data_IF_862536088740
#
_entry.id   IF_862536088740
#
_cell.length_a   1.000
_cell.length_b   1.000
_cell.length_c   1.000
_cell.angle_alpha   90.00
_cell.angle_beta   90.00
_cell.angle_gamma   90.00
#
_symmetry.space_group_name_H-M   'P 1'
#
loop_
_entity.id
_entity.type
_entity.pdbx_description
1 polymer ?
#
# COMPACT_ATOMS: atom_id res chain seq x y z
N UNK A 1 -32.84 76.56 27.42
CA UNK A 1 -33.24 75.60 28.67
C UNK A 1 -32.74 74.13 28.71
N UNK A 2 -31.67 74.37 28.23
CA UNK A 2 -30.68 72.45 29.33
C UNK A 2 -31.41 71.89 29.12
N UNK A 3 -31.26 70.60 28.75
CA UNK A 3 -31.44 69.29 28.75
C UNK A 3 -30.73 68.07 28.07
N UNK A 4 -30.35 67.80 29.16
CA UNK A 4 -28.89 66.88 29.86
C UNK A 4 -29.42 65.38 29.23
N UNK A 5 -28.62 64.97 28.21
CA UNK A 5 -28.49 63.30 27.67
C UNK A 5 -27.49 62.73 28.57
N UNK A 6 -28.02 61.80 29.49
CA UNK A 6 -27.33 60.75 30.33
C UNK A 6 -26.49 59.95 29.36
N UNK A 7 -25.16 59.36 29.29
CA UNK A 7 -24.72 58.59 28.64
C UNK A 7 -24.87 57.52 29.66
N UNK A 8 -25.05 56.56 29.21
CA UNK A 8 -24.97 54.99 29.93
C UNK A 8 -23.74 54.23 29.38
N UNK A 9 -23.32 53.93 30.12
CA UNK A 9 -21.46 53.21 30.33
C UNK A 9 -22.08 51.83 29.71
N UNK A 10 -21.89 51.75 28.39
CA UNK A 10 -21.94 49.54 28.20
C UNK A 10 -20.68 49.61 28.66
N UNK A 11 -20.65 48.68 29.63
CA UNK A 11 -19.62 47.71 30.41
C UNK A 11 -19.34 46.28 29.22
N UNK A 12 -17.74 46.16 29.48
CA UNK A 12 -17.23 45.45 28.40
C UNK A 12 -17.62 43.65 28.38
N UNK A 13 -17.99 43.70 26.97
CA UNK A 13 -18.72 42.19 27.31
C UNK A 13 -17.17 41.33 27.70
N UNK A 14 -17.62 40.54 28.47
CA UNK A 14 -16.81 38.86 28.62
C UNK A 14 -16.59 39.02 27.10
N UNK A 15 -15.87 38.37 26.05
CA UNK A 15 -15.01 37.20 25.33
C UNK A 15 -14.77 36.25 26.11
N UNK A 16 -15.53 35.45 26.12
CA UNK A 16 -15.79 34.09 26.45
C UNK A 16 -14.47 33.52 25.72
N UNK A 17 -13.53 33.41 26.18
CA UNK A 17 -12.23 32.34 25.71
C UNK A 17 -12.68 31.30 25.50
N UNK A 18 -12.91 31.34 23.77
CA UNK A 18 -12.55 29.84 22.87
C UNK A 18 -11.51 29.49 22.78
N UNK A 19 -11.04 28.96 23.67
CA UNK A 19 -9.69 27.89 23.87
C UNK A 19 -9.50 27.94 22.32
N UNK A 20 -8.41 27.80 21.57
CA UNK A 20 -7.95 28.18 20.17
C UNK A 20 -7.57 26.47 20.15
N UNK A 21 -8.59 25.41 19.23
CA UNK A 21 -8.29 23.95 19.25
C UNK A 21 -6.60 23.42 19.07
N UNK A 22 -6.20 22.96 19.94
CA UNK A 22 -4.85 22.72 20.28
C UNK A 22 -4.39 22.29 18.67
N UNK A 23 -3.20 22.52 18.36
CA UNK A 23 -2.54 22.61 17.08
C UNK A 23 -2.44 21.11 17.61
N UNK A 24 -2.91 19.87 16.53
CA UNK A 24 -2.31 18.32 16.67
C UNK A 24 -0.83 18.54 16.47
N UNK A 25 -0.19 17.51 17.24
CA UNK A 25 1.46 17.73 17.29
C UNK A 25 1.75 17.29 15.52
N UNK A 26 2.38 17.41 14.59
CA UNK A 26 2.59 16.81 13.37
C UNK A 26 3.53 15.44 13.52
N UNK A 27 4.41 14.81 14.67
CA UNK A 27 4.63 13.60 14.65
C UNK A 27 3.58 13.17 15.50
N UNK A 28 2.83 13.67 16.35
CA UNK A 28 1.77 12.42 16.66
C UNK A 28 0.74 11.82 15.38
N UNK A 29 0.37 12.96 14.57
CA UNK A 29 -0.27 12.75 13.25
C UNK A 29 0.56 12.07 12.62
N UNK A 30 1.95 12.03 12.21
CA UNK A 30 2.82 10.99 11.24
C UNK A 30 2.78 10.12 12.00
N UNK A 31 2.80 9.44 13.59
CA UNK A 31 3.20 8.01 14.07
C UNK A 31 1.66 7.86 13.96
N UNK A 32 0.45 8.09 14.20
CA UNK A 32 -0.80 7.96 13.76
C UNK A 32 -0.99 7.26 12.40
N UNK A 33 0.01 7.84 11.42
CA UNK A 33 -0.46 7.54 9.93
C UNK A 33 0.53 6.60 9.89
N UNK A 34 1.69 6.37 10.27
CA UNK A 34 2.16 5.14 10.32
C UNK A 34 1.71 4.23 10.83
N UNK A 35 0.90 3.99 11.96
CA UNK A 35 0.91 2.42 12.85
C UNK A 35 -0.40 2.14 11.73
N UNK A 36 -1.56 3.45 11.05
CA UNK A 36 -3.02 3.12 10.28
C UNK A 36 -1.99 1.94 9.04
N UNK A 37 -0.64 2.42 8.40
CA UNK A 37 -0.43 1.93 7.29
C UNK A 37 -0.01 0.74 7.56
N UNK A 38 0.40 0.11 8.97
CA UNK A 38 1.54 -0.88 9.41
C UNK A 38 0.33 -1.34 9.78
N UNK A 39 -0.89 -1.31 10.45
CA UNK A 39 -2.24 -2.09 10.38
C UNK A 39 -2.76 -2.63 9.38
N UNK A 40 -3.66 -1.96 8.75
CA UNK A 40 -4.19 -2.11 7.01
C UNK A 40 -3.04 -2.91 6.27
N UNK A 41 -1.82 -2.21 6.02
CA UNK A 41 -1.38 -2.69 4.61
C UNK A 41 -0.04 -3.71 5.39
N UNK A 42 0.57 -3.63 6.16
CA UNK A 42 1.85 -4.11 6.92
C UNK A 42 1.63 -5.99 7.38
N UNK A 43 0.41 -5.22 8.28
CA UNK A 43 0.10 -6.59 9.29
C UNK A 43 -0.90 -7.44 8.27
N UNK A 44 -1.95 -6.08 8.61
CA UNK A 44 -3.53 -7.36 8.15
C UNK A 44 -3.52 -8.06 6.54
N UNK A 45 -2.65 -6.99 5.31
CA UNK A 45 -2.40 -8.02 4.09
C UNK A 45 -1.44 -8.22 3.62
N UNK A 46 -0.08 -8.26 4.21
CA UNK A 46 0.80 -8.75 3.88
C UNK A 46 1.24 -9.89 5.26
N UNK A 47 0.94 -10.23 6.11
CA UNK A 47 0.92 -11.37 6.84
C UNK A 47 0.32 -12.81 6.70
N UNK A 48 -0.27 -12.63 5.48
CA UNK A 48 -0.92 -13.73 4.84
C UNK A 48 0.78 -14.43 4.07
N UNK A 49 1.61 -14.19 3.48
CA UNK A 49 2.78 -14.39 3.17
C UNK A 49 3.83 -15.26 3.70
N UNK A 50 4.05 -14.69 5.26
CA UNK A 50 4.89 -15.65 6.25
C UNK A 50 3.67 -16.81 6.89
N UNK A 51 2.67 -16.80 6.93
CA UNK A 51 2.07 -17.88 7.53
C UNK A 51 1.35 -18.65 6.28
N UNK A 52 1.49 -18.67 5.06
CA UNK A 52 0.96 -19.51 4.30
C UNK A 52 1.46 -20.65 4.17
N UNK A 53 3.00 -21.08 4.09
CA UNK A 53 3.45 -21.72 4.26
C UNK A 53 3.58 -23.06 5.78
N UNK A 54 2.83 -22.50 6.58
CA UNK A 54 2.31 -23.19 7.74
C UNK A 54 0.70 -23.32 7.56
N UNK A 55 0.10 -22.57 6.93
CA UNK A 55 -1.72 -22.46 7.04
C UNK A 55 -1.74 -23.96 5.58
N UNK A 56 -0.90 -23.66 4.04
CA UNK A 56 -0.90 -24.48 3.33
C UNK A 56 -0.75 -26.11 3.59
N UNK A 57 0.30 -26.33 4.28
CA UNK A 57 0.75 -27.78 4.90
C UNK A 57 -0.33 -28.11 6.20
N UNK A 58 -0.69 -27.38 6.79
CA UNK A 58 -1.92 -27.48 7.64
C UNK A 58 -3.36 -27.78 7.34
N UNK A 59 -3.83 -27.28 5.87
CA UNK A 59 -5.33 -27.28 4.85
C UNK A 59 -5.16 -28.39 4.37
N UNK A 60 -3.73 -28.58 3.48
CA UNK A 60 -3.76 -29.08 2.34
C UNK A 60 -3.96 -28.81 0.90
N UNK A 61 -3.68 -26.98 1.26
CA UNK A 61 -3.81 -26.25 0.16
C UNK A 61 -3.25 -26.64 -0.97
N UNK A 62 -3.60 -26.38 -2.24
CA UNK A 62 -3.03 -26.61 -3.70
C UNK A 62 -2.03 -24.72 -3.54
N UNK A 63 -1.53 -24.85 -4.34
CA UNK A 63 -0.62 -23.35 -5.07
C UNK A 63 -1.78 -22.45 -5.73
N UNK A 64 -2.76 -23.00 -6.39
CA UNK A 64 -3.80 -22.20 -6.89
C UNK A 64 -4.85 -21.74 -6.01
N UNK A 65 -4.96 -22.76 -4.65
CA UNK A 65 -5.94 -22.00 -3.95
C UNK A 65 -5.26 -21.33 -2.61
N UNK A 66 -3.85 -21.07 -2.66
CA UNK A 66 -3.42 -20.12 -2.24
C UNK A 66 -3.36 -18.72 -2.65
N UNK A 67 -3.02 -19.09 -4.22
CA UNK A 67 -3.09 -17.66 -4.60
C UNK A 67 -4.64 -17.35 -5.09
N UNK A 68 -5.27 -18.22 -4.77
CA UNK A 68 -7.25 -17.67 -4.99
C UNK A 68 -7.24 -16.85 -3.34
N UNK A 69 -6.69 -17.35 -2.25
CA UNK A 69 -6.69 -16.50 -1.44
C UNK A 69 -6.25 -15.51 -1.38
N UNK A 70 -4.80 -15.27 -1.84
CA UNK A 70 -4.22 -14.07 -2.00
C UNK A 70 -5.20 -12.84 -2.46
N UNK A 71 -5.13 -13.92 -3.92
CA UNK A 71 -6.13 -12.33 -4.85
C UNK A 71 -7.46 -12.18 -4.23
N UNK A 72 -8.43 -12.86 -3.33
CA UNK A 72 -9.22 -12.30 -3.11
C UNK A 72 -9.05 -11.16 -2.05
N UNK A 73 -7.74 -10.74 -1.50
CA UNK A 73 -7.73 -9.74 -0.80
C UNK A 73 -7.48 -8.48 -1.45
N UNK A 74 -6.95 -8.79 -2.66
CA UNK A 74 -6.62 -7.74 -3.90
C UNK A 74 -7.44 -7.34 -4.45
N UNK A 75 -8.93 -8.14 -4.95
CA UNK A 75 -10.35 -7.94 -5.29
C UNK A 75 -11.05 -7.08 -4.39
N UNK A 76 -10.61 -7.16 -2.98
CA UNK A 76 -11.73 -6.54 -2.15
C UNK A 76 -10.77 -5.31 -2.05
N UNK A 77 -9.59 -5.50 -2.11
CA UNK A 77 -8.44 -3.95 -2.04
C UNK A 77 -9.20 -2.75 -3.05
N UNK A 78 -8.69 -3.53 -4.44
CA UNK A 78 -9.49 -3.04 -5.67
C UNK A 78 -10.94 -2.19 -5.10
N UNK A 79 -11.72 -3.00 -5.06
CA UNK A 79 -13.21 -2.92 -4.72
C UNK A 79 -13.45 -1.48 -3.61
N UNK A 80 -13.04 -1.74 -2.63
CA UNK A 80 -12.48 -0.64 -1.66
C UNK A 80 -11.63 0.44 -2.11
N UNK A 81 -11.03 0.51 -2.60
CA UNK A 81 -10.20 2.11 -3.19
C UNK A 81 -11.42 2.43 -4.01
N UNK A 82 -11.98 1.97 -4.67
CA UNK A 82 -13.23 2.42 -6.20
C UNK A 82 -14.54 3.03 -5.20
N UNK A 83 -14.60 2.28 -4.24
CA UNK A 83 -15.29 2.53 -2.95
C UNK A 83 -15.22 3.71 -2.46
N UNK A 84 -13.85 3.81 -1.76
CA UNK A 84 -13.54 5.15 -0.77
C UNK A 84 -12.76 6.46 -2.05
N UNK A 85 -13.01 6.19 -3.07
CA UNK A 85 -12.73 7.37 -4.08
C UNK A 85 -14.10 8.02 -4.40
N UNK A 86 -15.59 7.58 -4.23
CA UNK A 86 -16.76 8.18 -4.31
C UNK A 86 -16.53 9.21 -3.40
N UNK A 87 -17.59 10.83 -3.88
CA UNK A 87 -17.75 11.88 -3.28
C UNK A 87 -18.69 12.03 -2.49
N UNK A 88 -19.53 10.42 -2.40
CA UNK A 88 -20.65 10.38 -2.00
C UNK A 88 -20.89 10.30 0.12
N UNK A 89 -19.38 9.59 0.25
CA UNK A 89 -19.26 9.18 1.32
C UNK A 89 -19.04 10.28 2.40
N UNK A 90 -20.62 10.12 2.59
CA UNK A 90 -20.71 11.71 3.76
C UNK A 90 -20.29 10.72 5.46
N UNK A 91 -19.96 11.82 6.09
CA UNK A 91 -19.36 11.97 7.35
C UNK A 91 -17.99 11.90 7.81
N UNK A 92 -17.75 11.70 8.73
CA UNK A 92 -16.25 11.89 8.87
C UNK A 92 -15.15 10.73 8.63
N UNK A 93 -14.06 11.70 8.22
CA UNK A 93 -12.96 10.85 7.41
C UNK A 93 -12.57 9.76 8.49
N UNK A 94 -12.43 10.17 9.37
CA UNK A 94 -11.62 9.64 10.91
C UNK A 94 -12.92 8.25 11.28
N UNK A 95 -13.94 8.92 11.14
CA UNK A 95 -15.24 7.52 11.26
C UNK A 95 -14.72 6.35 10.25
N UNK A 96 -14.19 6.66 9.31
CA UNK A 96 -14.30 5.67 7.81
C UNK A 96 -12.99 5.20 8.37
N UNK A 97 -12.02 5.94 8.75
CA UNK A 97 -10.87 4.98 9.36
C UNK A 97 -10.61 4.07 10.41
N UNK A 98 -11.27 4.43 11.48
CA UNK A 98 -11.67 3.61 12.62
C UNK A 98 -12.35 2.66 12.46
N UNK A 99 -13.20 2.59 11.47
CA UNK A 99 -14.42 1.16 11.43
C UNK A 99 -13.55 0.40 10.16
N UNK A 100 -12.24 1.06 9.24
CA UNK A 100 -12.10 0.25 8.53
C UNK A 100 -11.24 -0.61 9.05
N UNK A 101 -10.43 0.12 9.71
CA UNK A 101 -9.51 -0.51 10.57
C UNK A 101 -9.66 -1.28 11.49
N UNK A 102 -10.94 -1.43 11.84
CA UNK A 102 -11.52 -2.56 13.16
C UNK A 102 -11.98 -3.69 12.35
N UNK A 103 -12.67 -3.05 11.07
CA UNK A 103 -12.76 -4.40 10.25
C UNK A 103 -12.20 -5.59 9.59
N UNK A 104 -10.79 -4.59 9.68
CA UNK A 104 -9.69 -5.48 8.44
C UNK A 104 -8.79 -6.35 9.94
N UNK A 105 -8.94 -5.34 11.04
CA UNK A 105 -7.79 -6.81 12.13
C UNK A 105 -8.91 -7.80 12.68
N UNK A 106 -10.26 -7.24 12.51
CA UNK A 106 -11.42 -8.51 12.95
C UNK A 106 -11.80 -9.51 11.93
N UNK A 107 -11.56 -9.30 10.61
CA UNK A 107 -11.15 -9.98 9.76
C UNK A 107 -9.83 -11.15 9.60
N UNK A 108 -8.83 -10.11 9.97
CA UNK A 108 -7.62 -10.74 9.89
C UNK A 108 -7.34 -12.04 10.92
N UNK A 109 -7.94 -11.47 12.02
CA UNK A 109 -8.29 -12.59 13.35
C UNK A 109 -9.05 -13.48 13.21
N UNK A 110 -10.33 -13.47 12.18
CA UNK A 110 -10.89 -14.25 12.23
C UNK A 110 -10.50 -15.31 10.91
N UNK A 111 -9.98 -14.93 10.61
CA UNK A 111 -9.17 -15.96 9.55
C UNK A 111 -8.26 -17.80 10.27
N UNK A 112 -8.80 -17.25 11.71
CA UNK A 112 -7.62 -18.59 12.41
C UNK A 112 -9.32 -19.70 13.04
N UNK A 113 -10.30 -18.58 13.04
CA UNK A 113 -11.89 -19.96 13.17
C UNK A 113 -12.48 -20.49 11.87
N UNK A 114 -11.88 -20.22 11.09
CA UNK A 114 -12.28 -21.59 9.73
C UNK A 114 -11.15 -22.09 9.31
N UNK A 115 -10.83 -23.02 8.09
CA UNK A 115 -10.67 -23.78 8.01
C UNK A 115 -10.86 -23.93 5.95
N UNK A 116 -12.24 -24.19 5.92
CA UNK A 116 -12.71 -24.05 4.36
C UNK A 116 -12.86 -22.83 3.80
N UNK A 117 -12.34 -23.03 2.53
CA UNK A 117 -11.80 -22.13 1.31
C UNK A 117 -12.66 -20.97 1.25
N UNK A 118 -14.69 -21.08 1.06
CA UNK A 118 -15.20 -19.68 1.05
C UNK A 118 -15.15 -19.07 2.01
N UNK A 119 -15.11 -19.38 3.23
CA UNK A 119 -15.04 -18.16 4.28
C UNK A 119 -13.68 -17.39 4.72
N UNK A 120 -12.43 -18.14 4.37
CA UNK A 120 -11.27 -17.67 4.07
C UNK A 120 -11.28 -16.49 2.73
N UNK A 121 -11.74 -17.29 1.64
CA UNK A 121 -11.96 -16.03 0.60
C UNK A 121 -12.79 -14.75 0.91
N UNK A 122 -14.00 -15.34 1.80
CA UNK A 122 -14.73 -13.64 2.35
C UNK A 122 -13.66 -13.14 3.26
N UNK A 123 -13.15 -13.80 4.34
CA UNK A 123 -12.50 -12.73 5.25
C UNK A 123 -11.64 -12.32 4.37
N UNK A 124 -10.53 -12.14 3.47
CA UNK A 124 -9.54 -12.05 2.72
C UNK A 124 -10.35 -10.85 1.72
N UNK A 125 -11.31 -11.11 1.47
CA UNK A 125 -11.85 -9.77 0.55
C UNK A 125 -12.62 -8.67 1.66
N UNK A 126 -12.98 -8.87 2.34
CA UNK A 126 -13.21 -8.28 3.26
C UNK A 126 -12.14 -7.29 4.04
N UNK A 127 -11.05 -7.86 4.59
CA UNK A 127 -10.19 -7.39 4.74
C UNK A 127 -9.43 -6.46 3.59
N UNK A 128 -9.48 -7.21 2.43
CA UNK A 128 -8.73 -6.01 1.77
C UNK A 128 -9.51 -4.99 1.41
N UNK A 129 -10.83 -5.21 1.67
CA UNK A 129 -11.53 -3.81 0.91
C UNK A 129 -11.64 -3.01 2.17
N UNK A 130 -11.87 -3.55 3.58
CA UNK A 130 -11.34 -2.23 4.58
C UNK A 130 -10.27 -1.94 4.68
N UNK A 131 -9.13 -2.58 4.23
CA UNK A 131 -7.77 -2.12 4.22
C UNK A 131 -7.57 -0.75 3.14
N UNK A 132 -7.94 -0.54 2.19
CA UNK A 132 -8.38 -0.56 0.92
C UNK A 132 -9.02 1.28 1.62
N UNK A 133 -10.02 1.15 1.73
CA UNK A 133 -10.43 2.08 2.86
C UNK A 133 -9.89 3.13 3.89
N UNK A 134 -9.44 2.18 4.59
CA UNK A 134 -8.11 2.58 5.89
C UNK A 134 -7.16 3.55 5.19
N UNK A 135 -6.51 2.89 4.54
CA UNK A 135 -5.64 3.64 3.07
C UNK A 135 -5.72 4.49 2.83
N UNK A 136 -6.77 5.22 2.02
CA UNK A 136 -7.12 6.19 1.21
C UNK A 136 -7.60 7.19 2.48
N UNK A 137 -8.42 7.16 3.35
CA UNK A 137 -8.81 8.04 4.81
C UNK A 137 -7.75 8.58 5.58
N UNK A 138 -6.50 7.28 5.92
CA UNK A 138 -5.54 7.91 6.38
C UNK A 138 -4.43 9.14 5.28
N UNK A 139 -4.26 9.08 4.39
CA UNK A 139 -3.74 9.77 2.96
C UNK A 139 -4.05 11.06 3.62
N UNK A 140 -5.41 10.86 3.32
CA UNK A 140 -6.54 12.13 3.39
C UNK A 140 -5.97 12.70 4.99
N UNK A 141 -6.30 12.20 5.84
CA UNK A 141 -6.05 12.48 7.35
C UNK A 141 -4.71 13.49 7.44
N UNK A 142 -3.82 12.08 7.17
CA UNK A 142 -2.34 12.57 7.67
C UNK A 142 -1.56 13.12 6.75
N UNK A 143 -1.48 12.85 5.12
CA UNK A 143 -0.63 13.38 4.21
C UNK A 143 -1.06 14.57 3.71
N UNK A 144 -2.68 14.94 3.57
CA UNK A 144 -3.24 15.80 2.99
C UNK A 144 -2.66 16.98 3.83
N UNK A 145 -2.75 17.03 5.72
CA UNK A 145 -2.82 17.54 6.60
C UNK A 145 -1.52 18.28 7.12
N UNK A 146 -0.41 17.37 6.75
CA UNK A 146 0.81 17.55 6.94
C UNK A 146 1.56 18.61 6.09
N UNK A 147 0.64 18.30 4.85
CA UNK A 147 1.15 19.39 3.48
C UNK A 147 0.12 20.43 4.17
N UNK A 148 -0.33 20.42 4.64
CA UNK A 148 -1.46 21.69 4.72
C UNK A 148 -0.57 22.93 5.89
N UNK A 149 -0.16 21.87 7.04
CA UNK A 149 0.52 22.37 8.05
C UNK A 149 2.24 23.00 7.79
N UNK A 150 2.56 22.37 6.31
CA UNK A 150 4.08 22.95 6.01
C UNK A 150 5.10 21.83 6.11
N UNK A 151 4.20 20.72 7.15
CA UNK A 151 5.38 19.82 7.28
C UNK A 151 5.33 18.36 6.62
N UNK A 152 4.94 18.53 5.38
CA UNK A 152 5.20 17.34 4.26
C UNK A 152 6.13 16.53 3.82
N UNK A 153 7.17 16.78 4.76
CA UNK A 153 8.82 16.08 5.07
C UNK A 153 8.73 14.97 5.50
N UNK A 154 7.35 14.88 6.66
CA UNK A 154 7.06 13.62 7.32
C UNK A 154 6.75 12.77 6.73
N UNK A 155 5.61 12.84 5.41
CA UNK A 155 4.87 12.38 4.89
C UNK A 155 5.91 10.27 4.65
N UNK A 156 6.80 10.73 4.23
CA UNK A 156 7.54 9.30 4.10
C UNK A 156 7.51 8.48 5.60
N UNK A 157 7.58 8.73 6.58
CA UNK A 157 7.23 7.97 7.91
C UNK A 157 5.36 7.22 7.75
N UNK A 158 4.76 7.74 7.53
CA UNK A 158 3.40 7.15 6.99
C UNK A 158 3.22 6.27 6.16
N UNK A 159 4.04 6.44 5.21
CA UNK A 159 4.56 5.25 4.35
C UNK A 159 5.66 3.97 4.16
N UNK A 160 6.31 4.28 5.26
CA UNK A 160 7.36 3.32 6.21
C UNK A 160 6.32 2.26 6.68
N UNK A 161 5.18 2.86 8.07
CA UNK A 161 4.09 1.81 8.17
C UNK A 161 3.77 0.72 7.51
N UNK A 162 4.24 0.49 6.42
CA UNK A 162 3.89 -0.55 5.45
C UNK A 162 5.17 -1.45 5.85
N UNK A 163 5.80 -1.12 5.56
CA UNK A 163 7.57 -1.89 5.92
C UNK A 163 7.86 -2.47 7.40
N UNK A 164 7.07 -1.32 7.99
CA UNK A 164 7.33 -1.62 9.74
C UNK A 164 6.48 -2.83 9.74
N UNK A 165 5.18 -2.67 9.48
CA UNK A 165 4.32 -3.37 9.41
C UNK A 165 4.27 -5.03 9.19
N UNK A 166 5.24 -5.11 7.74
CA UNK A 166 5.57 -6.44 7.37
C UNK A 166 6.56 -6.99 8.29
N UNK A 167 8.20 -6.42 9.03
CA UNK A 167 8.69 -6.83 9.75
C UNK A 167 8.16 -7.52 11.21
N UNK A 168 7.27 -6.86 11.57
CA UNK A 168 5.82 -7.26 12.45
C UNK A 168 5.22 -8.41 12.53
N UNK A 169 4.82 -8.23 11.29
CA UNK A 169 4.16 -9.75 10.71
C UNK A 169 5.08 -11.05 10.57
N UNK A 170 6.56 -10.95 10.42
CA UNK A 170 7.80 -11.95 10.44
C UNK A 170 7.63 -11.68 11.75
N UNK A 171 7.85 -11.04 12.63
CA UNK A 171 8.12 -11.36 14.49
C UNK A 171 6.58 -12.14 14.60
N UNK A 172 5.75 -11.95 14.13
CA UNK A 172 4.90 -12.66 14.99
C UNK A 172 4.62 -13.71 14.87
N UNK A 173 4.71 -14.14 13.21
CA UNK A 173 5.14 -15.68 13.00
C UNK A 173 6.08 -16.39 13.36
N UNK A 174 7.34 -15.87 13.81
CA UNK A 174 8.42 -16.56 14.34
C UNK A 174 8.29 -16.80 15.42
N UNK A 175 7.86 -15.65 16.45
CA UNK A 175 7.37 -15.79 17.90
C UNK A 175 6.45 -17.18 17.89
N UNK A 176 5.46 -16.72 17.46
CA UNK A 176 4.04 -17.88 17.40
C UNK A 176 4.56 -19.34 17.49
N UNK A 177 5.73 -19.43 16.52
CA UNK A 177 6.73 -20.83 15.51
C UNK A 177 7.19 -21.22 17.00
N UNK A 178 8.30 -20.52 17.49
CA UNK A 178 9.06 -20.63 18.95
C UNK A 178 8.32 -21.16 19.65
N UNK A 179 7.04 -20.61 20.17
CA UNK A 179 6.01 -20.81 20.85
C UNK A 179 5.68 -22.26 20.51
N UNK A 180 5.68 -22.83 19.65
CA UNK A 180 5.59 -24.25 19.59
C UNK A 180 3.70 -23.97 18.86
N UNK A 181 3.34 -23.06 18.43
CA UNK A 181 1.72 -22.44 17.76
C UNK A 181 1.43 -22.53 16.51
N UNK A 182 0.06 -23.25 16.08
CA UNK A 182 0.58 -23.32 14.72
C UNK A 182 -0.32 -22.12 14.01
N UNK A 183 -0.97 -22.05 12.54
CA UNK A 183 -1.30 -20.76 12.12
C UNK A 183 -2.49 -19.78 12.62
N UNK A 184 -3.64 -20.88 13.43
CA UNK A 184 -4.82 -19.93 13.55
C UNK A 184 -4.04 -18.81 14.69
N UNK A 185 -3.22 -19.46 15.94
CA UNK A 185 -2.48 -18.66 16.57
C UNK A 185 -2.06 -17.21 16.04
N UNK A 186 -0.73 -17.57 14.60
CA UNK A 186 -0.58 -16.45 14.09
C UNK A 186 -1.65 -15.51 13.36
N UNK A 187 -2.52 -16.13 13.09
CA UNK A 187 -4.15 -15.05 12.66
C UNK A 187 -4.44 -14.38 13.80
N UNK A 188 -4.70 -15.03 14.94
CA UNK A 188 -5.01 -14.32 15.93
C UNK A 188 -4.15 -12.85 16.44
N UNK A 189 -2.83 -13.22 16.78
CA UNK A 189 -1.70 -12.34 17.33
C UNK A 189 -1.60 -11.18 16.18
N UNK A 190 -2.24 -11.48 14.79
CA UNK A 190 -2.24 -10.65 13.74
C UNK A 190 -3.41 -9.63 14.35
N UNK A 191 -4.39 -9.75 14.30
CA UNK A 191 -5.61 -9.35 14.75
C UNK A 191 -5.91 -8.82 15.73
N UNK A 192 -4.97 -9.12 16.99
CA UNK A 192 -4.53 -8.36 17.94
C UNK A 192 -3.49 -7.28 17.84
N UNK A 193 -2.30 -7.50 17.23
CA UNK A 193 -1.73 -6.34 17.14
C UNK A 193 -2.07 -5.40 16.16
N UNK A 194 -3.24 -5.35 15.43
CA UNK A 194 -3.82 -4.43 14.84
C UNK A 194 -4.84 -3.65 15.59
N UNK A 195 -5.61 -4.11 16.14
CA UNK A 195 -6.35 -3.86 17.53
C UNK A 195 -5.19 -3.28 18.18
N UNK A 196 -4.57 -3.30 18.69
CA UNK A 196 -3.28 -2.53 19.21
C UNK A 196 -3.17 -1.13 18.72
N UNK A 197 -2.57 -1.12 17.66
CA UNK A 197 -2.40 -0.30 16.53
C UNK A 197 -3.53 0.90 16.16
N UNK A 198 -4.95 0.06 16.29
CA UNK A 198 -6.11 0.59 16.28
C UNK A 198 -6.63 1.56 17.39
N UNK A 199 -6.18 1.07 18.73
CA UNK A 199 -6.23 1.99 19.63
C UNK A 199 -5.59 3.03 19.97
N UNK A 200 -4.19 2.84 19.47
CA UNK A 200 -3.23 4.17 19.35
C UNK A 200 -3.59 5.05 18.57
N UNK A 201 -4.11 4.63 17.60
CA UNK A 201 -4.80 5.41 16.53
C UNK A 201 -5.52 6.20 16.74
N UNK A 202 -6.56 6.02 17.54
CA UNK A 202 -7.99 6.29 17.99
C UNK A 202 -7.38 7.37 18.85
N UNK A 203 -6.40 7.67 19.27
CA UNK A 203 -5.77 8.58 20.81
C UNK A 203 -5.03 9.73 19.84
N UNK A 204 -4.50 8.98 18.76
CA UNK A 204 -3.19 10.35 17.89
C UNK A 204 -4.36 10.80 16.76
N UNK A 205 -4.82 10.37 16.31
CA UNK A 205 -5.87 10.89 15.09
C UNK A 205 -6.77 11.61 15.32
N UNK A 206 -7.22 12.80 15.98
CA UNK A 206 -7.91 13.64 16.14
C UNK A 206 -9.19 14.09 15.23
N UNK A 207 -10.63 14.09 15.85
CA UNK A 207 -11.26 14.91 14.52
C UNK A 207 -10.57 16.13 14.91
N UNK A 208 -11.03 17.10 13.33
CA UNK A 208 -11.36 18.68 13.66
C UNK A 208 -12.47 19.43 13.02
N UNK A 209 -13.11 19.60 13.89
CA UNK A 209 -14.86 20.19 13.63
C UNK A 209 -14.37 20.95 12.30
N UNK A 210 -13.17 21.21 11.67
CA UNK A 210 -13.70 21.76 10.17
C UNK A 210 -12.64 21.67 9.24
N UNK A 211 -12.57 20.18 8.90
CA UNK A 211 -12.13 19.31 7.68
C UNK A 211 -13.13 20.12 6.67
N UNK A 212 -12.75 20.67 5.66
CA UNK A 212 -14.10 21.35 4.93
C UNK A 212 -14.33 19.74 3.97
N UNK A 213 -15.36 19.85 3.87
CA UNK A 213 -16.01 19.02 2.50
C UNK A 213 -15.03 18.97 1.49
N UNK A 214 -14.26 17.73 0.67
CA UNK A 214 -13.77 18.21 0.12
C UNK A 214 -14.73 18.09 -1.40
N UNK A 215 -15.01 19.61 -1.15
CA UNK A 215 -16.21 19.95 -2.56
C UNK A 215 -14.67 20.96 -3.72
N UNK A 216 -13.91 19.96 -4.21
CA UNK A 216 -13.49 20.49 -5.45
C UNK A 216 -14.29 19.49 -6.17
N UNK A 217 -15.46 20.62 -6.54
CA UNK A 217 -16.51 20.68 -7.46
C UNK A 217 -15.73 21.45 -8.73
N UNK A 218 -14.93 20.39 -9.03
CA UNK A 218 -14.31 20.96 -10.34
C UNK A 218 -15.20 20.30 -11.45
N UNK A 219 -16.26 20.92 -11.86
CA UNK A 219 -16.97 20.66 -13.27
C UNK A 219 -15.58 20.64 -14.50
N UNK A 220 -16.16 19.65 -14.95
CA UNK A 220 -15.22 19.07 -16.64
C UNK A 220 -13.78 18.13 -15.86
N UNK A 221 -14.41 17.09 -15.80
CA UNK A 221 -13.95 15.72 -15.46
C UNK A 221 -13.28 15.28 -17.52
N UNK A 222 -12.73 16.10 -18.08
CA UNK A 222 -12.50 15.95 -19.28
C UNK A 222 -11.01 16.16 -19.55
N UNK A 223 -10.53 15.27 -18.30
CA UNK A 223 -9.24 14.64 -18.66
C UNK A 223 -9.00 13.79 -19.82
N UNK A 224 -8.08 14.50 -21.31
CA UNK A 224 -7.74 13.54 -21.92
C UNK A 224 -6.84 12.27 -22.05
N UNK A 225 -6.95 11.28 -21.77
CA UNK A 225 -6.71 10.07 -21.45
C UNK A 225 -5.31 9.94 -23.00
N UNK A 226 -4.01 10.73 -23.28
CA UNK A 226 -3.38 10.13 -24.24
C UNK A 226 -2.69 9.14 -24.03
N UNK A 227 -2.38 8.82 -25.21
CA UNK A 227 -1.06 7.48 -25.42
C UNK A 227 -0.28 7.07 -24.45
N UNK A 228 0.74 8.04 -23.89
CA UNK A 228 1.74 7.89 -23.19
C UNK A 228 1.20 7.42 -21.48
N UNK A 229 -0.16 7.99 -21.32
CA UNK A 229 -0.65 8.12 -20.44
C UNK A 229 -1.19 6.45 -19.96
N UNK A 230 -1.76 6.01 -21.77
CA UNK A 230 -1.91 4.31 -20.88
C UNK A 230 -0.85 3.45 -21.04
N UNK A 231 0.18 4.10 -21.88
CA UNK A 231 1.29 2.93 -21.62
C UNK A 231 2.11 2.98 -19.96
N UNK A 232 1.56 4.16 -19.51
CA UNK A 232 1.67 4.24 -17.93
C UNK A 232 0.80 3.18 -17.10
N UNK A 233 -0.55 3.46 -17.37
CA UNK A 233 -0.98 2.09 -16.85
C UNK A 233 -0.99 0.83 -16.95
N UNK A 234 -0.56 0.71 -18.06
CA UNK A 234 -0.32 -0.84 -19.01
C UNK A 234 1.21 -1.06 -17.99
N UNK A 235 2.03 -0.39 -17.64
CA UNK A 235 3.47 -0.69 -17.03
C UNK A 235 3.30 -0.55 -15.59
N UNK A 236 2.10 0.13 -14.84
CA UNK A 236 2.20 0.15 -13.39
C UNK A 236 0.92 -1.33 -13.44
N UNK A 237 -0.05 -1.48 -14.48
CA UNK A 237 -0.91 -3.27 -14.04
C UNK A 237 0.58 -4.18 -14.38
N UNK A 238 1.30 -4.34 -15.50
CA UNK A 238 2.32 -5.31 -15.56
C UNK A 238 3.49 -4.91 -13.84
N UNK A 239 3.56 -4.18 -13.71
CA UNK A 239 4.78 -4.24 -12.61
C UNK A 239 3.96 -4.85 -11.23
N UNK A 240 2.57 -4.27 -10.97
CA UNK A 240 1.66 -4.98 -10.21
C UNK A 240 1.57 -6.33 -10.07
N UNK A 241 1.85 -7.27 -11.28
CA UNK A 241 1.05 -7.95 -11.49
C UNK A 241 2.47 -9.08 -11.15
N UNK A 242 3.85 -8.35 -11.84
CA UNK A 242 5.40 -9.14 -11.52
C UNK A 242 5.68 -9.31 -9.78
N UNK A 243 5.96 -7.97 -9.23
CA UNK A 243 6.05 -8.40 -7.76
C UNK A 243 4.97 -8.91 -7.25
N UNK A 244 4.04 -8.50 -7.19
CA UNK A 244 2.78 -9.89 -6.12
C UNK A 244 3.52 -10.98 -6.34
N UNK A 245 3.65 -11.49 -7.32
CA UNK A 245 4.08 -13.19 -7.40
C UNK A 245 5.12 -13.73 -6.64
N UNK A 246 5.90 -13.40 -6.58
CA UNK A 246 7.07 -13.17 -5.68
C UNK A 246 6.84 -12.49 -4.28
N UNK A 247 6.15 -11.44 -3.79
CA UNK A 247 5.82 -11.26 -2.40
C UNK A 247 4.90 -12.55 -1.67
N UNK A 248 3.85 -12.89 -2.53
CA UNK A 248 3.06 -13.87 -2.24
C UNK A 248 4.06 -15.41 -1.86
N UNK A 249 4.61 -15.56 -2.68
CA UNK A 249 5.37 -16.89 -2.47
C UNK A 249 6.63 -16.97 -1.92
N UNK A 250 7.14 -16.01 -1.91
CA UNK A 250 8.88 -16.04 -1.68
C UNK A 250 9.38 -16.74 -0.16
N UNK A 251 8.20 -16.97 0.93
CA UNK A 251 8.18 -17.34 2.32
C UNK A 251 8.37 -19.17 2.02
N UNK A 252 7.39 -19.00 1.53
CA UNK A 252 6.89 -20.55 0.11
C UNK A 252 7.78 -21.06 0.15
N UNK A 253 8.50 -20.71 -0.70
CA UNK A 253 9.74 -20.84 -1.81
C UNK A 253 10.83 -21.27 -0.95
N UNK A 254 11.02 -20.23 -0.35
CA UNK A 254 12.29 -20.58 1.29
C UNK A 254 11.92 -21.96 1.46
N UNK A 255 10.97 -21.81 2.30
CA UNK A 255 10.86 -23.33 3.28
C UNK A 255 10.54 -24.63 2.17
N UNK A 256 10.56 -24.21 1.18
CA UNK A 256 10.15 -25.67 0.05
C UNK A 256 11.82 -26.12 -0.49
N UNK A 257 12.88 -25.12 -0.01
CA UNK A 257 14.55 -25.56 -0.11
C UNK A 257 14.98 -25.98 1.25
N UNK A 258 15.55 -26.87 1.33
CA UNK A 258 16.28 -27.59 2.73
C UNK A 258 17.46 -26.63 3.31
N UNK A 259 18.06 -26.12 2.28
CA UNK A 259 19.12 -25.21 2.44
C UNK A 259 19.13 -23.87 2.98
N UNK A 260 17.90 -23.05 2.42
CA UNK A 260 16.53 -21.62 2.52
C UNK A 260 16.22 -21.87 3.90
N UNK A 261 15.58 -23.03 4.28
CA UNK A 261 14.60 -22.96 5.67
C UNK A 261 14.75 -22.45 6.61
N UNK A 262 16.51 -22.20 7.06
CA UNK A 262 16.66 -21.50 8.20
C UNK A 262 16.56 -20.23 7.90
N UNK A 263 16.70 -19.12 6.71
CA UNK A 263 16.58 -18.18 6.80
C UNK A 263 14.58 -17.67 6.60
N UNK A 264 14.02 -18.47 6.50
CA UNK A 264 12.34 -18.80 6.25
C UNK A 264 11.83 -17.50 7.72
N UNK A 265 12.21 -17.51 8.77
CA UNK A 265 11.82 -16.27 9.49
C UNK A 265 12.39 -15.09 9.15
N UNK A 266 13.69 -14.78 8.69
CA UNK A 266 14.38 -13.29 8.56
C UNK A 266 14.24 -12.82 6.82
N UNK A 267 13.44 -13.89 6.26
CA UNK A 267 13.39 -13.20 4.93
C UNK A 267 11.95 -12.23 4.77
N UNK A 268 11.57 -12.31 5.66
CA UNK A 268 10.30 -11.34 5.45
C UNK A 268 10.63 -10.46 6.37
N UNK A 269 11.23 -10.47 7.28
CA UNK A 269 11.93 -9.30 8.41
C UNK A 269 12.98 -7.95 7.10
N UNK A 270 13.65 -8.97 6.52
CA UNK A 270 14.50 -8.50 5.22
C UNK A 270 13.18 -7.77 4.22
N UNK A 271 12.43 -8.08 3.42
CA UNK A 271 11.63 -7.68 2.87
C UNK A 271 10.93 -6.81 3.37
N UNK A 272 10.67 -6.34 4.98
CA UNK A 272 10.18 -5.28 5.23
C UNK A 272 10.92 -4.54 5.58
N UNK A 273 12.05 -4.40 5.80
CA UNK A 273 13.14 -3.04 5.99
C UNK A 273 13.54 -2.52 4.76
N UNK A 274 13.74 -3.35 4.25
CA UNK A 274 13.99 -2.86 2.65
C UNK A 274 12.84 -1.89 2.61
N UNK A 275 11.52 -2.47 2.48
CA UNK A 275 10.28 -1.53 1.73
C UNK A 275 9.94 -0.18 2.86
N UNK A 276 10.82 -0.08 4.33
CA UNK A 276 9.94 0.99 4.83
C UNK A 276 10.59 2.01 4.32
N UNK A 277 12.14 2.41 3.57
CA UNK A 277 12.39 3.48 3.14
C UNK A 277 12.22 3.83 1.58
N UNK A 278 11.79 2.57 0.93
CA UNK A 278 11.55 2.15 -0.47
C UNK A 278 10.56 3.74 -1.18
N UNK A 279 9.85 4.20 -0.26
CA UNK A 279 9.11 5.67 -1.19
C UNK A 279 9.91 6.96 -0.90
N UNK A 280 10.45 7.26 -0.01
CA UNK A 280 12.23 8.37 -0.11
C UNK A 280 12.82 7.75 -0.40
N UNK A 281 13.61 6.89 -0.89
CA UNK A 281 14.81 6.85 -1.61
C UNK A 281 14.22 6.82 -3.43
N UNK A 282 13.44 5.88 -3.63
CA UNK A 282 12.80 6.37 -5.12
C UNK A 282 12.44 8.06 -5.67
N UNK A 283 11.61 8.50 -4.53
CA UNK A 283 11.41 9.45 -4.50
C UNK A 283 12.44 10.57 -5.03
N UNK A 284 13.51 10.38 -4.18
CA UNK A 284 14.85 11.12 -3.91
C UNK A 284 15.35 11.00 -5.16
N UNK A 285 15.76 9.63 -6.03
CA UNK A 285 15.82 9.47 -7.24
C UNK A 285 15.39 9.97 -7.88
N UNK A 286 14.01 9.84 -8.58
CA UNK A 286 13.44 10.52 -9.05
C UNK A 286 13.32 12.46 -9.32
N UNK A 287 13.82 12.89 -8.45
CA UNK A 287 13.99 14.04 -8.18
C UNK A 287 15.61 14.32 -8.88
N UNK A 288 16.39 13.77 -9.33
CA UNK A 288 17.51 13.62 -9.97
C UNK A 288 17.69 13.30 -11.24
N UNK A 289 16.78 12.45 -11.92
CA UNK A 289 16.90 11.62 -12.76
C UNK A 289 15.37 11.83 -13.95
N UNK A 290 14.71 12.12 -13.25
CA UNK A 290 13.13 11.68 -13.61
C UNK A 290 11.96 10.75 -13.36
N UNK A 291 11.14 10.87 -13.18
CA UNK A 291 9.76 9.79 -12.79
C UNK A 291 10.19 9.02 -13.54
N UNK A 292 10.05 8.65 -14.67
CA UNK A 292 9.65 7.72 -15.62
C UNK A 292 10.74 6.92 -15.73
N UNK A 293 12.13 7.48 -16.09
CA UNK A 293 12.95 6.79 -15.77
C UNK A 293 13.48 6.12 -14.57
N UNK A 294 13.10 6.70 -13.19
CA UNK A 294 13.12 6.56 -12.32
C UNK A 294 12.29 4.53 -12.19
N UNK A 295 11.11 5.08 -12.30
CA UNK A 295 10.07 3.54 -12.75
C UNK A 295 10.84 2.80 -13.24
N UNK A 296 11.36 3.29 -14.55
CA UNK A 296 11.62 1.94 -15.55
C UNK A 296 12.95 1.42 -15.21
N UNK A 297 14.19 1.85 -13.92
CA UNK A 297 15.08 1.42 -13.43
C UNK A 297 14.27 0.32 -12.38
N UNK A 298 13.39 0.82 -11.55
CA UNK A 298 13.09 0.57 -10.11
C UNK A 298 12.25 -1.23 -10.85
N UNK A 299 11.42 -1.26 -12.13
CA UNK A 299 11.01 -2.41 -12.95
C UNK A 299 12.08 -3.21 -12.73
N UNK A 300 13.31 -3.16 -13.14
CA UNK A 300 14.39 -3.63 -13.54
C UNK A 300 15.05 -4.15 -12.44
N UNK A 301 15.32 -3.60 -11.41
CA UNK A 301 16.03 -3.73 -10.18
C UNK A 301 14.84 -4.52 -9.49
N UNK A 302 13.92 -4.89 -9.81
CA UNK A 302 12.66 -5.50 -9.23
C UNK A 302 12.69 -6.99 -9.88
N UNK A 303 12.80 -7.57 -11.30
CA UNK A 303 12.72 -8.18 -12.51
C UNK A 303 14.55 -8.74 -11.81
N UNK A 304 15.12 -8.46 -11.41
CA UNK A 304 16.46 -9.17 -10.79
C UNK A 304 16.34 -9.70 -9.14
N UNK A 305 15.40 -9.00 -8.31
CA UNK A 305 15.01 -9.71 -7.15
C UNK A 305 13.99 -10.84 -7.58
N UNK A 306 13.22 -10.61 -8.39
CA UNK A 306 12.41 -11.92 -9.14
C UNK A 306 13.13 -12.79 -9.47
N UNK A 307 13.90 -12.95 -10.38
CA UNK A 307 15.15 -13.88 -10.85
C UNK A 307 15.70 -14.44 -9.84
N UNK A 308 16.82 -13.83 -8.99
CA UNK A 308 17.63 -14.52 -7.76
C UNK A 308 16.34 -15.15 -7.07
N UNK A 309 15.44 -14.91 -6.81
CA UNK A 309 14.56 -15.57 -6.06
C UNK A 309 14.43 -16.89 -6.73
N UNK A 310 14.61 -17.69 -8.06
CA UNK A 310 14.37 -18.95 -8.46
C UNK A 310 15.78 -19.24 -8.79
N UNK A 311 16.84 -18.29 -9.37
CA UNK A 311 18.01 -19.03 -10.52
C UNK A 311 19.13 -18.78 -9.53
N UNK A 312 18.78 -17.91 -8.16
CA UNK A 312 20.26 -18.25 -7.03
C UNK A 312 19.34 -18.71 -5.99
N UNK A 313 19.40 -19.83 -6.08
CA UNK A 313 18.52 -20.52 -4.79
C UNK A 313 19.57 -20.91 -3.76
N UNK A 314 20.57 -20.04 -3.55
CA UNK A 314 21.23 -19.57 -2.05
C UNK A 314 20.91 -18.48 -1.02
N UNK A 315 21.34 -18.29 0.07
CA UNK A 315 21.16 -17.55 0.93
C UNK A 315 21.42 -15.65 0.52
N UNK A 316 22.43 -15.55 -0.11
CA UNK A 316 22.73 -14.20 -0.74
C UNK A 316 21.46 -14.13 -1.96
N UNK A 317 21.33 -15.38 -3.29
CA UNK A 317 20.25 -14.55 -4.05
C UNK A 317 18.94 -14.57 -2.88
N UNK A 318 18.61 -15.28 -2.33
CA UNK A 318 17.29 -14.96 -1.73
C UNK A 318 17.14 -13.82 -0.86
N UNK A 319 18.48 -13.11 0.06
CA UNK A 319 18.69 -12.20 0.69
C UNK A 319 18.17 -10.92 -1.13
N UNK A 320 19.05 -11.03 -1.98
CA UNK A 320 18.75 -10.32 -3.18
C UNK A 320 17.62 -10.25 -3.64
N UNK A 321 16.97 -11.13 -3.35
CA UNK A 321 15.28 -10.63 -4.22
C UNK A 321 14.81 -10.01 -2.68
N UNK A 322 14.78 -10.41 -1.66
CA UNK A 322 14.18 -9.98 -0.67
C UNK A 322 14.19 -8.04 -0.20
N UNK A 323 15.69 -7.48 -0.64
CA UNK A 323 16.33 -5.97 -0.86
C UNK A 323 15.68 -5.89 -2.10
N UNK A 324 15.63 -6.46 -3.13
CA UNK A 324 15.01 -5.81 -4.28
C UNK A 324 13.95 -5.45 -4.24
N UNK A 325 12.82 -6.84 -4.24
CA UNK A 325 11.71 -6.50 -3.95
C UNK A 325 10.77 -5.76 -3.48
N UNK A 326 10.97 -6.10 -1.60
CA UNK A 326 11.06 -5.39 -0.78
C UNK A 326 11.14 -3.95 -1.16
N UNK A 327 12.34 -3.86 -1.47
CA UNK A 327 13.40 -2.30 -1.45
C UNK A 327 12.12 -1.14 -2.52
N UNK A 328 11.43 -1.98 -3.76
CA UNK A 328 10.94 -1.19 -5.20
C UNK A 328 9.57 -0.94 -4.81
N UNK A 329 8.77 -2.27 -4.54
CA UNK A 329 7.12 -1.96 -4.79
C UNK A 329 6.62 -1.28 -4.69
N UNK A 330 6.50 -0.26 -3.56
CA UNK A 330 5.97 0.76 -2.52
C UNK A 330 6.85 1.95 -3.47
N UNK A 331 7.77 2.04 -3.73
CA UNK A 331 8.54 3.07 -4.79
C UNK A 331 7.36 3.31 -6.26
N UNK A 332 7.40 1.90 -6.84
CA UNK A 332 7.04 2.11 -8.25
C UNK A 332 5.46 2.53 -8.11
N UNK A 333 4.27 2.47 -6.95
CA UNK A 333 3.47 2.51 -6.38
C UNK A 333 3.43 4.10 -6.48
N UNK A 334 3.92 4.83 -5.63
CA UNK A 334 4.51 6.38 -5.44
C UNK A 334 4.33 7.15 -6.83
N UNK A 335 5.91 6.53 -7.34
CA UNK A 335 6.41 6.98 -8.74
C UNK A 335 5.43 6.83 -10.23
N UNK A 336 4.22 5.73 -10.14
CA UNK A 336 2.89 5.87 -10.60
C UNK A 336 2.58 6.89 -10.91
N UNK A 337 1.91 7.40 -9.33
CA UNK A 337 0.93 7.92 -9.44
C UNK A 337 1.59 9.50 -9.38
N UNK A 338 2.40 9.73 -9.45
CA UNK A 338 3.22 10.61 -9.80
C UNK A 338 3.21 11.18 -11.11
N UNK A 339 3.94 10.43 -11.48
CA UNK A 339 3.97 9.97 -13.43
C UNK A 339 2.31 10.36 -13.93
N UNK A 340 1.45 9.59 -13.65
CA UNK A 340 0.31 9.93 -13.68
C UNK A 340 -0.29 11.55 -13.83
N UNK A 341 -0.05 12.44 -12.84
CA UNK A 341 -0.13 13.68 -12.59
C UNK A 341 0.38 13.91 -13.73
N UNK A 342 1.71 14.09 -13.65
CA UNK A 342 2.98 14.83 -15.29
C UNK A 342 1.73 14.65 -16.18
N UNK A 343 1.46 13.37 -16.48
CA UNK A 343 0.75 13.24 -18.23
C UNK A 343 -0.93 13.55 -18.08
N UNK A 344 -1.33 14.02 -17.09
CA UNK A 344 -2.50 14.79 -17.11
C UNK A 344 -2.55 16.06 -17.13
N UNK A 345 -3.54 16.75 -17.87
CA UNK A 345 -4.29 18.25 -17.66
C UNK A 345 -5.41 18.06 -17.69
N UNK A 346 -5.92 18.79 -15.97
CA UNK A 346 -7.15 18.86 -15.93
C UNK A 346 -7.32 18.27 -14.29
N UNK A 347 -8.64 17.71 -14.18
CA UNK A 347 -9.42 17.21 -12.86
C UNK A 347 -8.29 15.43 -12.60
N UNK A 348 -7.45 15.71 -11.26
CA UNK A 348 -6.65 14.35 -11.01
C UNK A 348 -7.54 13.07 -10.69
N UNK A 349 -8.65 13.10 -10.55
CA UNK A 349 -9.49 12.09 -9.97
C UNK A 349 -9.63 10.43 -10.77
N UNK A 350 -10.01 10.87 -12.14
CA UNK A 350 -9.93 9.76 -13.33
C UNK A 350 -8.63 9.32 -13.37
N UNK A 351 -7.57 9.68 -13.20
CA UNK A 351 -6.14 9.38 -13.75
C UNK A 351 -5.71 8.79 -12.51
N UNK A 352 -5.77 9.28 -11.53
CA UNK A 352 -5.58 8.27 -10.24
C UNK A 352 -6.60 7.35 -9.95
N UNK A 353 -8.28 7.05 -10.48
CA UNK A 353 -8.83 5.62 -10.43
C UNK A 353 -8.19 5.01 -10.82
N UNK A 354 -7.67 4.97 -12.32
CA UNK A 354 -7.69 3.95 -13.92
C UNK A 354 -5.88 3.84 -13.27
N UNK A 355 -4.87 4.53 -12.51
CA UNK A 355 -4.00 3.54 -12.46
C UNK A 355 -4.21 2.97 -11.23
N UNK A 356 -4.95 3.08 -9.92
CA UNK A 356 -5.49 2.42 -8.93
C UNK A 356 -6.27 0.96 -9.54
N UNK A 357 -6.83 1.25 -10.14
CA UNK A 357 -7.92 0.01 -10.99
C UNK A 357 -6.44 -0.67 -11.81
N UNK A 358 -5.77 -0.23 -12.26
CA UNK A 358 -4.92 -1.20 -13.32
C UNK A 358 -4.04 -1.79 -12.26
N UNK A 359 -3.71 -1.14 -11.26
CA UNK A 359 -2.10 -1.41 -10.38
C UNK A 359 -3.21 -2.73 -9.53
N UNK A 360 -4.70 -2.58 -9.15
CA UNK A 360 -5.51 -3.90 -7.97
C UNK A 360 -5.71 -4.70 -9.31
N UNK A 361 -5.95 -4.68 -10.16
CA UNK A 361 -6.05 -5.69 -11.57
C UNK A 361 -4.68 -6.62 -11.51
N UNK A 362 -3.40 -6.24 -12.06
CA UNK A 362 -2.18 -6.83 -11.49
C UNK A 362 -2.12 -7.23 -10.57
N UNK A 363 -2.05 -7.08 -9.48
CA UNK A 363 -2.02 -7.89 -8.16
C UNK A 363 -3.45 -9.15 -7.65
N UNK A 364 -4.67 -8.37 -8.68
CA UNK A 364 -5.50 -9.73 -8.01
C UNK A 364 -5.02 -10.78 -9.33
N UNK A 365 -4.94 -10.68 -10.32
CA UNK A 365 -3.94 -11.99 -11.69
C UNK A 365 -3.05 -12.76 -10.54
N UNK A 366 -2.17 -11.36 -10.36
CA UNK A 366 -0.84 -12.36 -10.33
C UNK A 366 -0.50 -13.70 -9.15
N UNK A 367 -1.22 -14.01 -8.11
CA UNK A 367 -0.81 -14.79 -7.36
C UNK A 367 -1.64 -15.97 -7.70
N UNK A 368 -2.90 -15.92 -8.16
CA UNK A 368 -3.53 -16.98 -8.57
C UNK A 368 -3.17 -18.04 -10.08
N UNK A 369 -3.04 -16.85 -10.85
CA UNK A 369 -1.69 -17.31 -12.66
C UNK A 369 -0.77 -17.79 -11.48
N UNK A 370 0.33 -17.27 -10.78
CA UNK A 370 1.01 -18.50 -10.81
C UNK A 370 0.79 -19.36 -9.72
N UNK A 371 -0.10 -19.66 -9.25
CA UNK A 371 -0.54 -20.65 -7.86
C UNK A 371 -1.04 -21.53 -9.08
N UNK A 372 -1.77 -21.38 -10.26
CA UNK A 372 -2.29 -22.49 -11.30
C UNK A 372 -1.34 -22.69 -11.70
N UNK A 373 -0.17 -21.97 -12.06
CA UNK A 373 1.29 -22.45 -13.03
C UNK A 373 1.97 -22.90 -12.39
N UNK A 374 2.00 -23.14 -11.30
CA UNK A 374 2.92 -24.05 -10.06
C UNK A 374 2.37 -25.26 -10.12
N UNK A 375 0.76 -25.52 -10.18
CA UNK A 375 0.13 -26.86 -9.93
C UNK A 375 0.03 -27.31 -11.17
N UNK A 376 0.48 -26.86 -11.93
CA UNK A 376 0.51 -27.32 -13.76
C UNK A 376 2.28 -28.12 -13.37
N UNK A 377 3.11 -27.00 -13.19
CA UNK A 377 4.72 -27.42 -13.65
C UNK A 377 5.40 -27.98 -12.81
N UNK A 378 4.83 -28.04 -11.40
CA UNK A 378 5.68 -28.26 -10.09
C UNK A 378 6.50 -27.59 -9.49
N UNK A 379 6.52 -26.16 -10.32
CA UNK A 379 7.42 -25.38 -9.97
C UNK A 379 7.22 -23.70 -9.60
N UNK A 380 8.05 -23.24 -9.14
CA UNK A 380 7.52 -21.34 -9.18
C UNK A 380 8.78 -20.56 -9.97
N UNK A 381 9.29 -21.52 -10.70
CA UNK A 381 10.53 -21.32 -11.89
C UNK A 381 9.92 -20.73 -13.43
N UNK A 382 8.85 -21.14 -13.35
CA UNK A 382 7.72 -20.55 -14.90
C UNK A 382 6.69 -19.15 -14.66
N UNK A 383 6.20 -19.05 -12.99
CA UNK A 383 5.73 -18.12 -12.86
C UNK A 383 6.56 -16.97 -12.45
N UNK A 384 8.03 -16.97 -11.72
CA UNK A 384 8.60 -16.00 -12.14
C UNK A 384 9.45 -15.52 -13.12
N UNK A 385 9.49 -16.57 -13.90
CA UNK A 385 10.14 -15.79 -15.54
C UNK A 385 8.77 -14.98 -16.31
N UNK A 386 7.49 -15.63 -15.82
CA UNK A 386 6.58 -14.23 -16.42
C UNK A 386 6.71 -13.22 -15.86
N UNK A 387 6.62 -13.29 -14.20
CA UNK A 387 6.62 -12.38 -13.61
C UNK A 387 7.94 -11.04 -13.85
N UNK A 388 8.82 -11.84 -14.20
CA UNK A 388 10.13 -11.02 -14.70
C UNK A 388 10.20 -9.99 -16.10
N UNK A 389 9.60 -11.30 -17.08
CA UNK A 389 9.30 -10.88 -17.97
C UNK A 389 8.20 -9.98 -18.16
N UNK A 390 6.90 -9.46 -17.47
CA UNK A 390 5.93 -8.35 -16.95
C UNK A 390 6.64 -7.50 -16.62
N UNK A 391 7.90 -7.33 -15.38
CA UNK A 391 8.72 -6.46 -15.06
C UNK A 391 9.36 -5.74 -16.18
N UNK A 392 10.17 -6.50 -16.68
CA UNK A 392 11.04 -5.67 -18.08
C UNK A 392 10.25 -5.12 -18.93
N UNK A 393 8.53 -5.48 -19.71
CA UNK A 393 8.11 -4.97 -20.46
C UNK A 393 7.24 -3.80 -19.31
N UNK A 394 7.26 -3.58 -18.38
CA UNK A 394 6.71 -2.41 -17.73
C UNK A 394 8.00 -1.14 -17.62
N UNK A 395 9.05 -1.96 -17.47
CA UNK A 395 10.56 -1.15 -17.73
C UNK A 395 10.29 -0.24 -18.95
N UNK A 396 10.00 -1.23 -20.44
CA UNK A 396 9.95 -0.16 -21.34
C UNK A 396 9.33 0.78 -21.63
N UNK A 397 7.53 0.45 -21.45
CA UNK A 397 6.70 1.34 -21.13
C UNK A 397 6.79 2.34 -20.69
N UNK A 398 7.33 2.36 -19.50
CA UNK A 398 7.77 3.82 -18.53
C UNK A 398 8.96 4.66 -19.45
N UNK A 399 9.36 3.92 -20.09
CA UNK A 399 10.56 4.29 -20.98
C UNK A 399 9.76 5.38 -22.12
N UNK A 400 9.42 4.31 -22.45
CA UNK A 400 8.21 4.88 -23.73
C UNK A 400 7.43 6.30 -23.64
N UNK A 401 6.54 6.15 -22.42
CA UNK A 401 6.01 7.21 -22.13
C UNK A 401 6.91 8.23 -21.41
N UNK A 402 8.17 8.31 -21.03
CA UNK A 402 8.86 9.65 -20.61
C UNK A 402 9.72 9.76 -22.01
N UNK A 403 9.91 9.28 -23.30
CA UNK A 403 10.61 9.91 -24.06
C UNK A 403 10.05 10.89 -25.37
N UNK A 404 9.00 11.36 -25.33
CA UNK A 404 8.13 12.21 -26.18
C UNK A 404 8.39 13.98 -25.75
N UNK A 405 8.43 13.80 -24.15
CA UNK A 405 8.97 15.13 -23.93
C UNK A 405 10.57 15.84 -24.42
N UNK A 406 11.60 15.21 -24.68
CA UNK A 406 13.03 15.36 -25.13
C UNK A 406 12.56 16.10 -26.85
N UNK A 407 11.78 15.56 -27.50
CA UNK A 407 11.49 16.24 -28.81
C UNK A 407 10.61 17.22 -29.09
N UNK A 408 9.81 17.62 -28.21
CA UNK A 408 9.29 18.71 -28.55
C UNK A 408 9.95 20.35 -27.68
N UNK A 409 10.61 19.59 -26.33
CA UNK A 409 11.50 21.03 -25.93
C UNK A 409 12.93 20.98 -26.88
N UNK A 410 13.23 20.25 -27.56
CA UNK A 410 14.33 20.81 -28.26
C UNK A 410 13.61 21.45 -30.15
N UNK A 411 12.95 21.28 -29.98
CA UNK A 411 11.90 21.93 -31.41
C UNK A 411 11.72 23.00 -31.34
N UNK A 412 11.33 23.67 -30.31
CA UNK A 412 10.88 25.15 -29.70
C UNK A 412 12.44 25.60 -29.03
N UNK A 413 13.64 25.04 -29.16
CA UNK A 413 15.13 25.53 -28.97
C UNK A 413 15.63 25.70 -29.71
N UNK A 414 14.88 25.50 -31.25
CA UNK A 414 15.57 25.81 -32.63
C UNK A 414 15.10 26.95 -33.54
N UNK A 415 13.81 27.05 -32.87
CA UNK A 415 13.25 28.27 -33.51
C UNK A 415 13.44 29.66 -32.50
#
# INVERSE_FOLDING_TARGET
>A
MMGEASFAASGPAQSIGRTAPQAQQPWALAIGGLLSMAAANGIDRFIYTPILPVMAEALQLTASQAGLIASANYLGYLLGALFAARPALCGSRRRWLLAALATSATCTGGMALTASLPPLLMLRFASGFAGAVAIIMAIALVVERLAAGGRGYLAPVHFAGVGVGIAVSAAIVAGSRFAGHGWRSMWICAGVASLCCLAIVTALIRDRSADPPTHSADSSDRSTIGPRFRMLIAANTLSAFGYVITATFIVALVRSSPQLKPLEASIWVVFGLAAAPSVALWMWVAGRIDVFRTFAVVCLVEAVGVLASVLWLEAIGTLVAAVCVGGSFMGLTALGMVGARKLTVGGARRPVALMTAGFGCGQMVGPTFAGLLHDASGSFLLPSLCAAASLVLASLLAACAGHSRNRASRSTAIE
#
